data_IF_162413102966
#
_entry.id   IF_162413102966
#
_cell.length_a   1.000
_cell.length_b   1.000
_cell.length_c   1.000
_cell.angle_alpha   90.00
_cell.angle_beta   90.00
_cell.angle_gamma   90.00
#
_symmetry.space_group_name_H-M   'P 1'
#
loop_
_entity.id
_entity.type
_entity.pdbx_description
1 polymer ?
#
# COMPACT_ATOMS: atom_id res chain seq x y z
N UNK A 1 22.97 11.50 0.15
CA UNK A 1 21.89 11.91 1.40
C UNK A 1 21.62 10.04 1.75
N UNK A 2 21.09 10.18 3.13
CA UNK A 2 20.38 9.01 3.74
C UNK A 2 19.21 9.34 3.41
N UNK A 3 18.34 8.25 2.82
CA UNK A 3 16.95 8.04 2.65
C UNK A 3 16.56 8.21 3.81
N UNK A 4 15.59 9.14 4.51
CA UNK A 4 14.87 8.40 5.83
C UNK A 4 14.17 8.01 5.62
N UNK A 5 14.22 6.45 6.13
CA UNK A 5 13.48 5.52 5.54
C UNK A 5 11.63 5.73 6.18
N UNK A 6 11.90 6.52 7.29
CA UNK A 6 10.55 6.12 7.94
C UNK A 6 9.71 7.35 7.25
N UNK A 7 10.65 8.35 6.97
CA UNK A 7 9.49 9.54 5.80
C UNK A 7 9.28 8.87 4.60
N UNK A 8 10.02 7.80 4.07
CA UNK A 8 9.89 7.50 2.82
C UNK A 8 8.72 6.65 2.99
N UNK A 9 8.89 5.39 3.69
CA UNK A 9 8.02 4.47 4.16
C UNK A 9 6.35 5.28 4.32
N UNK A 10 6.44 5.74 5.21
CA UNK A 10 5.62 6.97 5.76
C UNK A 10 4.64 7.82 4.25
N UNK A 11 5.72 8.52 3.67
CA UNK A 11 4.93 9.01 2.02
C UNK A 11 4.19 8.03 1.38
N UNK A 12 5.09 6.91 0.92
CA UNK A 12 4.66 6.01 0.58
C UNK A 12 3.17 5.47 1.30
N UNK A 13 3.17 4.84 1.78
CA UNK A 13 1.73 5.00 2.87
C UNK A 13 0.57 5.53 2.56
N UNK A 14 0.73 7.18 2.42
CA UNK A 14 -0.48 8.17 2.60
C UNK A 14 -0.31 7.88 0.87
N UNK A 15 0.57 7.38 -0.34
CA UNK A 15 0.17 7.11 -1.44
C UNK A 15 -1.09 6.15 -1.91
N UNK A 16 -0.36 4.90 -0.83
CA UNK A 16 -1.20 3.74 -1.03
C UNK A 16 -2.66 3.93 -0.50
N UNK A 17 -2.41 4.45 0.67
CA UNK A 17 -4.08 5.02 1.75
C UNK A 17 -4.96 5.96 0.51
N UNK A 18 -4.77 6.83 0.07
CA UNK A 18 -5.11 7.27 -1.81
C UNK A 18 -5.57 6.87 -2.41
N UNK A 19 -4.75 6.00 -2.63
CA UNK A 19 -5.66 5.45 -3.67
C UNK A 19 -6.55 4.18 -3.66
N UNK A 20 -6.59 3.58 -2.45
CA UNK A 20 -7.10 2.68 -2.02
C UNK A 20 -8.97 3.32 -1.84
N UNK A 21 -8.60 4.20 -0.85
CA UNK A 21 -9.81 5.41 -0.63
C UNK A 21 -10.52 6.25 -1.88
N UNK A 22 -9.47 6.14 -3.09
CA UNK A 22 -10.32 6.52 -4.30
C UNK A 22 -10.71 5.42 -5.33
N UNK A 23 -9.74 4.50 -5.37
CA UNK A 23 -9.82 3.57 -6.26
C UNK A 23 -10.25 2.25 -5.80
N UNK A 24 -10.59 2.06 -4.70
CA UNK A 24 -11.38 0.46 -3.97
C UNK A 24 -10.13 -0.28 -3.79
N UNK A 25 -10.67 -1.28 -3.30
CA UNK A 25 -10.45 -2.84 -3.14
C UNK A 25 -9.78 -2.98 -4.58
N UNK A 26 -7.61 -3.21 -4.38
CA UNK A 26 -6.93 -3.63 -5.62
C UNK A 26 -5.43 -4.87 -5.03
N UNK A 27 -5.23 -5.55 -5.93
CA UNK A 27 -4.04 -6.16 -5.70
C UNK A 27 -2.49 -5.43 -5.92
N UNK A 28 -1.93 -6.20 -5.54
CA UNK A 28 -0.52 -5.17 -4.85
C UNK A 28 0.24 -4.40 -6.91
N UNK A 29 -0.34 -5.47 -7.94
CA UNK A 29 0.33 -5.22 -8.74
C UNK A 29 -0.23 -3.36 -9.26
N UNK A 30 -1.84 -3.34 -8.85
CA UNK A 30 -2.46 -2.22 -9.03
C UNK A 30 -1.89 -1.21 -8.23
N UNK A 31 -1.79 -1.40 -6.68
CA UNK A 31 -1.44 -0.65 -5.95
C UNK A 31 -0.49 0.54 -6.62
N UNK A 32 0.70 -0.81 -7.27
CA UNK A 32 1.93 -0.26 -7.85
C UNK A 32 1.91 0.50 -8.98
N UNK A 33 1.38 0.54 -9.18
CA UNK A 33 1.04 1.38 -10.79
C UNK A 33 -0.04 2.07 -10.93
N UNK A 34 -1.11 2.75 -9.41
CA UNK A 34 -2.16 3.31 -8.72
C UNK A 34 -1.08 4.85 -8.10
N UNK A 35 -0.02 3.99 -7.37
CA UNK A 35 0.51 5.29 -6.66
C UNK A 35 2.06 5.29 -7.24
N UNK A 36 2.33 4.83 -8.55
CA UNK A 36 3.96 4.95 -8.64
C UNK A 36 5.27 4.89 -7.92
N UNK A 37 5.05 3.86 -7.42
CA UNK A 37 5.69 3.53 -6.45
C UNK A 37 6.83 2.50 -7.32
N UNK A 38 7.70 2.68 -6.86
CA UNK A 38 9.17 1.65 -7.72
C UNK A 38 8.98 0.43 -7.71
N UNK A 39 9.25 -0.09 -6.38
CA UNK A 39 9.48 -1.55 -5.98
C UNK A 39 7.87 -2.09 -6.06
N UNK A 40 7.79 -3.34 -5.84
CA UNK A 40 6.41 -3.56 -4.81
C UNK A 40 7.34 -4.18 -2.85
N UNK A 41 8.33 -4.15 -2.83
CA UNK A 41 8.91 -3.95 -1.53
C UNK A 41 8.40 -2.94 -1.23
N UNK A 42 8.61 -1.37 -1.70
CA UNK A 42 7.74 -0.29 -0.89
C UNK A 42 6.37 -0.31 -0.85
N UNK A 43 5.82 -0.92 -1.68
CA UNK A 43 4.19 -1.20 -1.53
C UNK A 43 4.29 -2.12 -0.21
N UNK A 44 5.12 -3.04 -0.29
CA UNK A 44 4.58 -3.85 1.17
C UNK A 44 4.58 -3.02 2.02
N UNK A 45 6.13 -2.57 2.50
CA UNK A 45 6.46 -1.55 3.22
C UNK A 45 5.39 -0.46 4.06
N UNK A 46 4.76 0.01 2.66
CA UNK A 46 3.22 1.14 2.88
C UNK A 46 2.47 0.36 3.33
N UNK A 47 1.99 -0.69 2.88
CA UNK A 47 1.10 -2.04 3.59
C UNK A 47 1.24 -2.57 5.17
N UNK A 48 2.48 -2.51 5.59
CA UNK A 48 3.26 -2.78 6.71
C UNK A 48 2.76 -1.73 7.92
N UNK A 49 3.14 -0.34 7.31
CA UNK A 49 2.58 0.91 7.73
C UNK A 49 0.75 1.64 8.14
N UNK A 50 0.21 1.28 7.57
CA UNK A 50 -1.20 0.78 7.32
C UNK A 50 -1.90 -0.34 8.10
N UNK A 51 -1.09 -1.28 7.97
CA UNK A 51 -1.35 -2.76 8.99
C UNK A 51 -1.34 -2.30 10.17
N UNK A 52 -0.16 -2.04 10.81
CA UNK A 52 0.12 -1.21 12.29
C UNK A 52 -0.80 -0.37 12.38
N UNK A 53 -1.36 0.69 11.45
CA UNK A 53 -2.18 1.45 11.92
C UNK A 53 -3.71 0.76 12.02
N UNK A 54 -4.34 -0.54 12.06
CA UNK A 54 -5.49 -1.15 11.37
C UNK A 54 -6.42 -0.28 10.37
N UNK A 55 -5.69 0.23 9.45
CA UNK A 55 -6.68 0.48 8.32
C UNK A 55 -6.54 -0.21 7.32
N UNK A 56 -6.14 -1.41 7.40
CA UNK A 56 -6.55 -2.24 6.23
C UNK A 56 -7.30 -3.32 6.28
N UNK A 57 -7.89 -3.90 5.36
CA UNK A 57 -8.40 -4.94 5.80
C UNK A 57 -7.99 -6.14 4.24
N UNK A 58 -7.46 -7.21 4.12
CA UNK A 58 -7.06 -8.49 3.59
C UNK A 58 -7.42 -9.40 3.17
N UNK A 59 -8.07 -9.32 2.02
CA UNK A 59 -8.92 -10.37 1.39
C UNK A 59 -8.14 -11.56 0.23
N UNK A 60 -8.48 -13.14 0.15
CA UNK A 60 -7.74 -13.72 -0.54
C UNK A 60 -9.34 -14.20 -2.05
N UNK A 61 -9.07 -13.49 -3.49
CA UNK A 61 -9.62 -14.08 -4.02
C UNK A 61 -9.30 -14.56 -5.13
N UNK A 62 -9.49 -15.75 -6.18
CA UNK A 62 -9.13 -16.35 -7.18
C UNK A 62 -7.37 -16.62 -7.05
N UNK A 63 -7.06 -16.45 -5.39
CA UNK A 63 -5.51 -16.96 -5.17
C UNK A 63 -4.64 -15.30 -5.52
N UNK A 64 -5.48 -14.77 -5.08
CA UNK A 64 -4.73 -13.24 -5.74
C UNK A 64 -5.47 -12.53 -4.26
N UNK A 65 -4.09 -11.80 -3.28
CA UNK A 65 -4.15 -10.87 -2.37
C UNK A 65 -4.76 -9.32 -3.05
N UNK A 66 -5.82 -9.21 -2.65
CA UNK A 66 -6.53 -8.02 -2.66
C UNK A 66 -6.20 -7.27 -1.09
N UNK A 67 -6.26 -5.95 -1.23
CA UNK A 67 -6.11 -4.36 0.03
C UNK A 67 -7.50 -3.85 -0.05
N UNK A 68 -7.91 -3.93 1.19
CA UNK A 68 -8.80 -2.33 0.91
C UNK A 68 -8.61 -1.70 2.25
N UNK A 69 -9.44 -0.31 2.16
CA UNK A 69 -9.97 -0.24 3.74
C UNK A 69 -10.38 -0.55 4.51
N UNK A 70 -10.35 -0.69 5.72
CA UNK A 70 -11.58 -1.03 6.68
C UNK A 70 -12.21 0.02 6.73
#
# INVERSE_FOLDING_TARGET
>A
MEENMIEYIGTNAGLVWNALDKLGKMDIKQLKKATKIRTEKDVYAALGWLAKEEKLTFVYEDNTLLVALR
#
